data_IF_204881687033
#
_entry.id   IF_204881687033
#
_cell.length_a   1.000
_cell.length_b   1.000
_cell.length_c   1.000
_cell.angle_alpha   90.00
_cell.angle_beta   90.00
_cell.angle_gamma   90.00
#
_symmetry.space_group_name_H-M   'P 1'
#
loop_
_entity.id
_entity.type
_entity.pdbx_description
1 polymer ?
#
# COMPACT_ATOMS: atom_id res chain seq x y z
N UNK A 1 22.40 19.04 -0.23
CA UNK A 1 21.35 18.43 -1.33
C UNK A 1 20.50 17.64 -0.71
N UNK A 2 19.44 17.09 -1.50
CA UNK A 2 18.32 16.46 -0.66
C UNK A 2 18.56 15.10 0.34
N UNK A 3 19.92 14.26 0.10
CA UNK A 3 19.99 13.97 0.96
C UNK A 3 20.65 14.11 2.38
N UNK A 4 21.23 15.25 2.20
CA UNK A 4 21.64 16.15 3.56
C UNK A 4 20.85 16.31 4.27
N UNK A 5 19.88 16.93 3.63
CA UNK A 5 18.11 17.27 4.27
C UNK A 5 17.55 16.14 4.83
N UNK A 6 17.61 15.21 4.18
CA UNK A 6 16.58 13.83 4.66
C UNK A 6 17.72 13.60 6.22
N UNK A 7 18.93 13.72 6.37
CA UNK A 7 19.74 12.73 6.98
C UNK A 7 19.44 13.89 8.36
N UNK A 8 19.17 15.37 8.07
CA UNK A 8 19.28 16.64 9.26
C UNK A 8 17.83 16.28 9.45
N UNK A 9 16.73 15.86 8.88
CA UNK A 9 15.68 15.82 9.68
C UNK A 9 15.54 14.29 10.56
N UNK A 10 16.02 13.37 9.88
CA UNK A 10 16.35 12.44 10.76
C UNK A 10 16.83 12.33 11.98
N UNK A 11 17.97 13.50 11.89
CA UNK A 11 18.80 13.42 13.08
C UNK A 11 17.97 14.52 14.18
N UNK A 12 17.33 15.61 13.62
CA UNK A 12 16.40 16.15 14.83
C UNK A 12 15.25 15.48 15.19
N UNK A 13 14.83 14.65 14.37
CA UNK A 13 13.52 13.59 14.51
C UNK A 13 13.85 12.53 15.63
N UNK A 14 15.23 12.16 15.65
CA UNK A 14 15.75 11.01 16.69
C UNK A 14 15.87 11.72 18.10
N UNK A 15 16.14 13.24 18.33
CA UNK A 15 15.78 13.75 19.17
C UNK A 15 14.34 13.89 19.84
N UNK A 16 13.76 13.57 19.31
CA UNK A 16 11.93 14.23 19.94
C UNK A 16 11.58 12.57 20.68
N UNK A 17 11.37 13.58 21.76
CA UNK A 17 10.82 12.53 22.89
C UNK A 17 8.89 12.13 22.91
N UNK A 18 9.04 10.86 22.87
CA UNK A 18 7.25 10.28 22.76
C UNK A 18 6.93 10.68 21.57
N UNK A 19 7.29 10.50 20.85
CA UNK A 19 6.49 10.42 19.11
C UNK A 19 6.68 11.60 18.90
N UNK A 20 5.90 12.33 19.47
CA UNK A 20 5.35 13.85 19.27
C UNK A 20 5.87 14.80 18.22
N UNK A 21 5.75 13.93 16.89
CA UNK A 21 6.56 14.66 15.26
C UNK A 21 5.29 16.02 15.09
N UNK A 22 5.97 17.10 14.82
CA UNK A 22 5.34 18.28 14.56
C UNK A 22 4.88 18.13 13.08
N UNK A 23 3.82 18.97 12.36
CA UNK A 23 3.39 18.71 11.05
C UNK A 23 4.62 18.93 9.85
N UNK A 24 5.57 19.80 10.73
CA UNK A 24 6.81 20.49 9.86
C UNK A 24 7.59 19.48 10.08
N UNK A 25 7.89 18.53 10.76
CA UNK A 25 9.02 17.38 10.51
C UNK A 25 8.22 16.12 9.49
N UNK A 26 7.07 16.11 9.48
CA UNK A 26 6.20 15.10 8.26
C UNK A 26 6.34 15.95 7.01
N UNK A 27 6.19 17.48 6.99
CA UNK A 27 6.71 18.12 5.40
C UNK A 27 8.08 17.80 5.11
N UNK A 28 9.05 17.73 6.20
CA UNK A 28 10.14 17.94 5.82
C UNK A 28 11.20 16.57 5.27
N UNK A 29 10.39 15.36 6.24
CA UNK A 29 10.86 14.45 5.98
C UNK A 29 10.22 13.93 4.53
N UNK A 30 9.21 13.91 4.26
CA UNK A 30 8.17 13.39 2.86
C UNK A 30 9.14 14.54 1.33
N UNK A 31 9.47 16.18 1.88
CA UNK A 31 9.99 16.52 0.63
C UNK A 31 11.23 15.82 0.59
N UNK A 32 11.85 15.87 1.26
CA UNK A 32 13.03 15.63 1.44
C UNK A 32 13.61 13.53 0.76
N UNK A 33 12.86 12.73 1.16
CA UNK A 33 12.49 11.68 1.18
C UNK A 33 12.26 11.64 -0.55
N UNK A 34 11.15 12.42 -0.80
CA UNK A 34 10.90 12.26 -2.21
C UNK A 34 11.75 12.67 -2.91
N UNK A 35 12.40 13.74 -2.73
CA UNK A 35 13.72 13.97 -4.00
C UNK A 35 14.42 13.27 -3.78
N UNK A 36 14.64 12.48 -2.55
CA UNK A 36 16.31 11.58 -2.54
C UNK A 36 15.67 10.17 -3.88
N UNK A 37 14.24 9.96 -3.67
CA UNK A 37 13.68 8.60 -4.36
C UNK A 37 13.58 9.70 -6.21
N UNK A 38 13.49 10.74 -6.38
CA UNK A 38 13.14 11.19 -7.79
C UNK A 38 15.00 11.58 -8.19
N UNK A 39 15.24 11.73 -7.53
CA UNK A 39 17.15 11.60 -7.60
C UNK A 39 17.44 10.27 -8.10
N UNK A 40 16.83 9.28 -7.37
CA UNK A 40 17.37 7.95 -8.44
C UNK A 40 18.73 7.50 -6.85
N UNK A 41 18.35 8.51 -5.51
CA UNK A 41 19.22 8.06 -4.13
C UNK A 41 18.50 7.23 -3.38
N UNK A 42 17.65 6.34 -3.86
CA UNK A 42 16.91 4.99 -2.77
C UNK A 42 17.70 3.96 -2.46
N UNK A 43 19.17 4.09 -2.65
CA UNK A 43 20.13 2.85 -1.97
C UNK A 43 19.63 3.44 -0.56
N UNK A 44 20.72 5.08 -0.39
CA UNK A 44 21.04 5.42 0.44
C UNK A 44 19.49 5.77 1.32
N UNK A 45 18.08 6.41 0.88
CA UNK A 45 17.17 5.97 1.71
C UNK A 45 16.38 5.42 2.08
N UNK A 46 16.99 3.97 1.55
CA UNK A 46 16.76 2.87 2.57
C UNK A 46 17.73 2.12 3.10
N UNK A 47 19.17 2.72 3.05
CA UNK A 47 20.03 2.44 4.23
C UNK A 47 19.85 3.51 5.68
N UNK A 48 18.87 4.96 5.28
CA UNK A 48 18.44 5.36 6.40
C UNK A 48 17.16 4.86 7.23
N UNK A 49 16.24 4.57 6.21
CA UNK A 49 14.91 3.48 6.72
C UNK A 49 15.41 1.99 7.57
N UNK A 50 16.14 1.35 7.20
CA UNK A 50 16.20 -0.01 7.93
C UNK A 50 17.27 -0.04 9.19
N UNK A 51 17.70 1.15 9.52
CA UNK A 51 18.45 1.91 10.53
C UNK A 51 17.61 1.53 11.67
N UNK A 52 18.22 0.98 12.86
CA UNK A 52 17.38 0.70 14.09
C UNK A 52 17.20 1.64 14.34
N UNK A 53 17.94 3.26 14.78
CA UNK A 53 17.29 4.36 15.52
C UNK A 53 16.33 4.68 15.03
N UNK A 54 16.21 4.56 13.20
CA UNK A 54 15.09 5.36 12.70
C UNK A 54 13.54 4.87 12.55
N UNK A 55 13.62 3.42 13.24
CA UNK A 55 12.35 2.76 13.53
C UNK A 55 11.34 3.41 13.96
N UNK A 56 11.18 4.53 14.83
CA UNK A 56 10.10 5.27 15.47
C UNK A 56 9.76 6.14 14.31
N UNK A 57 11.02 6.32 13.84
CA UNK A 57 10.16 7.59 12.59
C UNK A 57 9.79 7.16 11.55
N UNK A 58 10.14 6.01 10.89
CA UNK A 58 9.90 5.24 10.05
C UNK A 58 8.24 4.34 9.89
N UNK A 59 8.01 4.06 11.63
CA UNK A 59 6.52 3.53 12.05
C UNK A 59 5.87 5.04 11.25
N UNK A 60 6.26 6.16 12.01
CA UNK A 60 5.06 7.19 11.69
C UNK A 60 5.13 7.88 10.49
N UNK A 61 6.28 8.21 10.01
CA UNK A 61 6.09 9.09 9.02
C UNK A 61 6.56 8.26 7.48
N UNK A 62 6.80 7.07 7.51
CA UNK A 62 7.43 5.90 6.51
C UNK A 62 6.33 5.94 5.43
N UNK A 63 5.12 5.98 5.75
CA UNK A 63 3.93 5.91 4.73
C UNK A 63 3.70 7.51 3.90
N UNK A 64 4.71 8.34 4.03
CA UNK A 64 4.53 9.75 3.72
C UNK A 64 5.59 9.56 1.75
N UNK A 65 6.46 8.43 2.20
CA UNK A 65 7.17 8.25 0.75
C UNK A 65 6.38 7.01 -0.43
N UNK A 66 5.15 6.68 0.03
CA UNK A 66 4.36 5.55 -0.52
C UNK A 66 3.72 6.60 -2.08
N UNK A 67 3.69 7.26 -2.41
CA UNK A 67 3.70 8.44 -3.57
C UNK A 67 4.59 8.20 -4.71
N UNK A 68 5.79 8.68 -3.74
CA UNK A 68 6.98 8.64 -5.31
C UNK A 68 7.44 7.25 -4.99
N UNK A 69 7.49 6.50 -4.23
CA UNK A 69 7.80 5.03 -4.60
C UNK A 69 6.77 4.06 -5.69
N UNK A 70 5.76 3.86 -5.72
CA UNK A 70 4.64 3.98 -6.65
C UNK A 70 4.98 4.32 -7.78
N UNK A 71 5.40 5.79 -7.89
CA UNK A 71 5.51 6.11 -9.03
C UNK A 71 6.95 5.88 -9.51
N UNK A 72 7.74 5.34 -9.05
CA UNK A 72 9.01 4.94 -9.74
C UNK A 72 8.85 3.47 -10.00
N UNK A 73 7.51 2.65 -8.95
CA UNK A 73 7.58 1.40 -9.72
C UNK A 73 6.77 0.41 -10.56
N UNK A 74 5.93 1.83 -10.96
CA UNK A 74 5.43 2.22 -12.23
C UNK A 74 5.72 2.20 -13.21
N UNK A 75 6.74 2.34 -13.46
CA UNK A 75 7.78 3.01 -14.49
C UNK A 75 8.69 2.03 -14.98
N UNK A 76 8.84 0.44 -13.93
CA UNK A 76 9.07 -0.85 -14.52
C UNK A 76 10.99 -0.59 -15.21
N UNK A 77 11.51 0.46 -15.27
CA UNK A 77 12.31 0.58 -16.42
C UNK A 77 13.80 1.28 -15.47
N UNK A 78 13.85 1.87 -13.98
CA UNK A 78 14.67 2.52 -13.25
C UNK A 78 15.67 1.50 -12.50
N UNK A 79 16.55 2.04 -12.62
CA UNK A 79 17.80 1.11 -11.82
C UNK A 79 17.47 1.08 -10.57
N UNK A 80 16.67 2.08 -9.76
CA UNK A 80 16.42 2.07 -8.32
C UNK A 80 15.26 1.28 -8.11
N UNK A 81 14.46 0.43 -8.89
CA UNK A 81 12.91 -0.42 -8.67
C UNK A 81 13.94 -1.17 -7.23
N UNK A 82 14.92 -2.46 -7.31
CA UNK A 82 15.33 -3.51 -6.14
C UNK A 82 15.09 -2.28 -5.29
N UNK A 83 15.55 -1.14 -4.77
CA UNK A 83 16.07 -0.32 -4.11
C UNK A 83 14.41 0.20 -3.25
N UNK A 84 13.62 0.65 -4.14
CA UNK A 84 12.40 1.12 -4.37
C UNK A 84 11.19 -0.36 -3.90
N UNK A 85 11.17 -1.23 -4.16
CA UNK A 85 10.85 -2.35 -3.70
C UNK A 85 10.93 -2.99 -1.89
N UNK A 86 12.53 -2.89 -1.90
CA UNK A 86 12.67 -2.89 -0.72
C UNK A 86 12.21 -1.82 0.82
N UNK A 87 12.40 -0.72 0.09
CA UNK A 87 11.24 0.40 0.62
C UNK A 87 10.52 0.14 0.76
N UNK A 88 9.17 -0.26 -0.08
CA UNK A 88 8.37 -0.69 0.52
C UNK A 88 7.68 -2.03 0.98
N UNK A 89 8.88 -2.68 0.66
CA UNK A 89 8.63 -4.36 1.88
C UNK A 89 9.12 -3.70 3.16
N UNK A 90 10.14 -3.03 3.68
CA UNK A 90 10.12 -2.34 4.55
C UNK A 90 8.80 -1.47 5.44
N UNK A 91 8.66 -0.73 4.89
CA UNK A 91 7.75 0.16 5.26
C UNK A 91 6.41 -0.70 5.37
N UNK A 92 6.09 -1.91 4.71
CA UNK A 92 5.30 -2.59 4.88
C UNK A 92 5.01 -3.73 6.20
N UNK A 93 6.37 -3.54 6.66
CA UNK A 93 6.90 -4.58 7.71
C UNK A 93 6.79 -3.57 9.63
N UNK A 94 7.23 -2.62 8.94
CA UNK A 94 7.72 -1.68 10.38
C UNK A 94 6.44 -0.44 10.71
N UNK A 95 5.90 0.01 9.49
CA UNK A 95 5.10 1.17 9.43
C UNK A 95 3.60 0.65 9.85
N UNK A 96 2.95 1.72 10.59
CA UNK A 96 1.80 2.06 11.11
C UNK A 96 0.55 1.29 10.56
N UNK A 97 -0.09 -0.24 9.99
CA UNK A 97 -0.89 -0.44 9.62
C UNK A 97 -2.28 0.39 9.04
N UNK A 98 -2.56 1.60 9.92
CA UNK A 98 -3.43 3.01 9.86
C UNK A 98 -3.10 3.26 8.59
N UNK A 99 -1.95 3.93 8.95
CA UNK A 99 -1.41 5.28 8.16
C UNK A 99 -0.88 4.87 6.63
N UNK A 100 -0.30 3.28 6.40
CA UNK A 100 -0.13 2.42 5.81
C UNK A 100 -1.65 2.19 4.57
N UNK A 101 -2.26 1.74 5.28
CA UNK A 101 -3.54 1.48 5.01
C UNK A 101 -3.98 2.63 4.08
N UNK A 102 -4.47 4.03 4.54
CA UNK A 102 -4.78 4.83 3.98
C UNK A 102 -3.74 5.80 2.54
N UNK A 103 -2.45 5.79 3.13
CA UNK A 103 -1.70 6.15 2.12
C UNK A 103 -1.52 4.98 0.99
N UNK A 104 -1.76 3.55 1.07
CA UNK A 104 -1.83 3.11 -0.36
C UNK A 104 -3.49 3.41 -0.95
N UNK A 105 -4.21 3.36 -0.09
CA UNK A 105 -5.36 3.40 -0.86
C UNK A 105 -5.60 4.91 -1.23
N UNK A 106 -5.03 6.09 -1.35
CA UNK A 106 -4.92 7.31 -2.06
C UNK A 106 -4.18 7.55 -3.05
N UNK A 107 -3.51 6.26 -3.26
CA UNK A 107 -2.10 5.51 -4.53
C UNK A 107 -3.42 4.98 -5.22
N UNK A 108 -4.29 4.26 -4.89
CA UNK A 108 -5.07 3.72 -5.99
C UNK A 108 -6.26 4.83 -6.17
N UNK A 109 -6.87 5.34 -5.93
CA UNK A 109 -7.92 6.45 -5.70
C UNK A 109 -7.37 7.81 -7.09
N UNK A 110 -6.20 8.05 -6.93
CA UNK A 110 -5.66 8.96 -7.70
C UNK A 110 -5.22 8.47 -8.66
N UNK A 111 -4.88 6.63 -8.96
CA UNK A 111 -4.53 6.30 -10.92
C UNK A 111 -5.24 6.78 -11.12
N UNK A 112 -4.43 7.53 -12.68
CA UNK A 112 -4.91 8.25 -14.01
C UNK A 112 -5.61 6.86 -14.44
N UNK A 113 -6.32 7.22 -15.79
CA UNK A 113 -7.39 6.54 -16.50
C UNK A 113 -5.94 5.27 -17.25
N UNK A 114 -4.89 6.10 -17.38
CA UNK A 114 -3.90 4.75 -18.04
C UNK A 114 -3.01 3.68 -17.24
N UNK A 115 -2.99 3.97 -15.71
CA UNK A 115 -2.10 3.15 -14.98
C UNK A 115 -3.36 2.42 -13.73
N UNK A 116 -4.57 2.81 -13.50
CA UNK A 116 -5.39 1.83 -13.12
C UNK A 116 -4.79 0.51 -12.51
N UNK A 117 -4.65 0.03 -14.13
CA UNK A 117 -4.74 -1.47 -14.08
C UNK A 117 -3.36 -1.81 -13.20
N UNK A 118 -2.24 -1.00 -14.02
CA UNK A 118 -0.94 -1.01 -13.13
C UNK A 118 -0.76 -0.62 -11.72
N UNK A 119 -1.74 0.10 -11.23
CA UNK A 119 -1.86 0.78 -9.69
C UNK A 119 -2.77 -0.16 -9.18
N UNK A 120 -3.51 -0.58 -9.30
CA UNK A 120 -4.00 -2.26 -8.74
C UNK A 120 -3.40 -2.68 -8.47
N UNK A 121 -2.86 -3.69 -9.59
CA UNK A 121 -2.42 -5.01 -9.73
C UNK A 121 -0.59 -4.71 -8.47
N UNK A 122 -0.31 -3.93 -8.64
CA UNK A 122 0.86 -3.41 -7.70
C UNK A 122 1.24 -3.41 -6.80
N UNK A 123 -0.48 -2.62 -6.15
CA UNK A 123 -0.74 -2.99 -4.78
C UNK A 123 -1.70 -3.37 -4.34
N UNK A 124 -2.28 -4.44 -4.83
CA UNK A 124 -3.27 -5.07 -4.04
C UNK A 124 -2.18 -6.50 -2.94
N UNK A 125 -0.98 -6.74 -3.45
CA UNK A 125 -0.69 -7.35 -1.90
C UNK A 125 0.35 -6.29 -0.92
N UNK A 126 0.42 -5.24 -1.09
CA UNK A 126 0.88 -3.90 -0.14
C UNK A 126 -0.58 -4.44 0.36
N UNK A 127 -1.61 -4.21 -0.13
CA UNK A 127 -3.11 -3.71 0.67
C UNK A 127 -3.20 -5.35 1.79
N UNK A 128 -3.13 -6.34 1.31
CA UNK A 128 -3.28 -7.43 1.84
C UNK A 128 -2.41 -7.37 2.67
N UNK A 129 -1.39 -7.04 2.66
CA UNK A 129 -0.41 -7.28 3.56
C UNK A 129 -0.71 -6.15 4.92
N UNK A 130 -0.88 -5.32 4.64
CA UNK A 130 -1.76 -4.17 5.34
C UNK A 130 -3.23 -4.63 6.31
N UNK A 131 -3.84 -5.04 5.61
CA UNK A 131 -5.26 -5.54 6.07
C UNK A 131 -4.93 -7.16 6.78
N UNK A 132 -4.10 -7.73 6.44
CA UNK A 132 -3.93 -8.85 7.67
C UNK A 132 -2.98 -8.75 9.25
N UNK A 133 -2.35 -7.14 9.09
CA UNK A 133 -1.68 -6.95 10.34
C UNK A 133 -2.88 -6.36 11.26
N UNK A 134 -4.32 -5.75 10.55
CA UNK A 134 -5.08 -5.09 11.32
C UNK A 134 -5.77 -5.72 12.43
N UNK A 135 -5.68 -7.24 12.27
CA UNK A 135 -6.19 -8.03 13.44
C UNK A 135 -7.80 -8.21 13.23
N UNK A 136 -8.05 -8.21 14.60
CA UNK A 136 -10.09 -8.99 14.73
C UNK A 136 -10.67 -8.01 14.30
N UNK A 137 -10.21 -6.12 14.66
CA UNK A 137 -11.23 -5.10 14.05
C UNK A 137 -10.95 -4.60 12.41
N UNK A 138 -10.43 -5.79 11.43
CA UNK A 138 -10.31 -5.03 10.33
C UNK A 138 -11.22 -5.32 9.05
N UNK A 139 -12.58 -5.62 8.89
CA UNK A 139 -13.44 -5.81 8.89
C UNK A 139 -14.15 -4.87 7.64
N UNK A 140 -14.39 -3.44 8.84
CA UNK A 140 -15.05 -1.78 7.75
C UNK A 140 -13.64 -1.69 7.25
N UNK A 141 -12.08 -1.99 7.17
CA UNK A 141 -10.74 -1.59 6.45
C UNK A 141 -10.74 -2.67 5.42
N UNK A 142 -11.23 -3.81 5.61
CA UNK A 142 -11.34 -4.82 3.77
C UNK A 142 -12.28 -4.29 3.18
N UNK A 143 -13.72 -4.02 3.76
CA UNK A 143 -15.07 -3.52 2.86
C UNK A 143 -14.66 -2.38 2.28
N UNK A 144 -13.57 -0.85 2.84
CA UNK A 144 -13.37 0.11 2.25
C UNK A 144 -12.67 0.20 1.16
N UNK A 145 -11.19 -1.01 1.14
CA UNK A 145 -10.50 -1.40 0.50
C UNK A 145 -10.73 -1.64 -0.86
N UNK A 146 -12.15 -2.99 -0.57
CA UNK A 146 -13.00 -3.48 -1.63
C UNK A 146 -13.97 -2.45 -2.38
N UNK A 147 -13.90 -1.53 -1.46
CA UNK A 147 -15.30 -0.61 -2.87
C UNK A 147 -14.39 0.62 -3.13
N UNK A 148 -13.03 0.93 -2.88
CA UNK A 148 -11.79 2.00 -3.58
C UNK A 148 -11.30 0.99 -5.41
N UNK A 149 -11.03 -0.35 -4.38
CA UNK A 149 -10.63 -1.38 -5.62
C UNK A 149 -11.60 -1.24 -6.52
N UNK A 150 -12.79 -1.87 -6.15
CA UNK A 150 -13.67 -1.85 -7.16
C UNK A 150 -14.30 -0.74 -7.99
N UNK A 151 -14.12 0.54 -7.34
CA UNK A 151 -14.30 1.83 -8.08
C UNK A 151 -13.76 1.87 -8.96
N UNK A 152 -12.18 1.65 -8.70
CA UNK A 152 -11.24 1.64 -9.90
C UNK A 152 -11.14 1.12 -10.74
N UNK A 153 -11.63 -0.44 -10.63
CA UNK A 153 -11.55 -0.98 -11.28
C UNK A 153 -12.79 -0.86 -12.76
N UNK A 154 -13.95 -0.20 -11.81
CA UNK A 154 -15.11 -0.54 -13.19
C UNK A 154 -14.90 0.72 -13.62
N UNK A 155 -13.54 1.05 -13.86
CA UNK A 155 -13.46 2.66 -14.79
C UNK A 155 -12.62 1.89 -16.14
N UNK A 156 -12.58 0.93 -16.27
CA UNK A 156 -11.72 0.10 -17.23
C UNK A 156 -12.94 -0.47 -17.97
N UNK A 157 -12.56 -0.35 -19.41
CA UNK A 157 -13.56 -0.28 -20.49
C UNK A 157 -13.38 -2.21 -20.33
N UNK A 158 -14.65 -2.57 -19.85
CA UNK A 158 -15.16 -3.72 -20.48
C UNK A 158 -15.29 -4.59 -21.86
N UNK A 159 -14.09 -5.75 -22.24
CA UNK A 159 -14.04 -6.23 -23.52
C UNK A 159 -15.42 -6.99 -23.89
N UNK A 160 -15.26 -6.87 -25.34
CA UNK A 160 -16.97 -6.91 -25.87
C UNK A 160 -16.65 -8.30 -26.70
N UNK A 161 -16.05 -8.67 -26.97
CA UNK A 161 -15.27 -10.18 -27.69
C UNK A 161 -14.05 -10.83 -27.33
N UNK A 162 -13.83 -11.90 -27.48
CA UNK A 162 -12.95 -12.86 -27.30
C UNK A 162 -11.64 -12.68 -27.38
N UNK A 163 -11.14 -11.87 -28.10
CA UNK A 163 -10.23 -11.47 -28.63
C UNK A 163 -9.66 -10.17 -27.87
N UNK A 164 -10.63 -9.41 -27.06
CA UNK A 164 -9.69 -8.55 -26.68
C UNK A 164 -10.33 -8.73 -24.95
N UNK A 165 -10.74 -9.64 -24.43
CA UNK A 165 -10.65 -10.55 -23.60
C UNK A 165 -9.04 -11.39 -23.11
N UNK A 166 -8.84 -11.70 -24.22
CA UNK A 166 -7.38 -12.37 -24.32
C UNK A 166 -6.23 -11.28 -24.74
N UNK A 167 -6.47 -10.10 -25.37
CA UNK A 167 -5.66 -9.27 -25.29
C UNK A 167 -5.19 -8.48 -24.52
N UNK A 168 -6.42 -8.23 -23.53
CA UNK A 168 -6.38 -7.55 -21.81
C UNK A 168 -6.10 -6.29 -21.90
N UNK A 169 -5.81 -5.53 -23.49
CA UNK A 169 -5.14 -4.23 -23.13
C UNK A 169 -4.92 -3.40 -22.12
N UNK A 170 -6.38 -3.06 -21.79
CA UNK A 170 -6.55 -2.27 -20.56
C UNK A 170 -6.44 -3.00 -19.10
N UNK A 171 -6.34 -3.91 -19.36
CA UNK A 171 -6.18 -4.48 -17.48
C UNK A 171 -7.38 -4.84 -16.91
N UNK A 172 -8.51 -5.20 -17.56
CA UNK A 172 -9.50 -5.31 -16.20
C UNK A 172 -9.40 -6.57 -15.99
N UNK A 173 -9.27 -8.01 -17.33
CA UNK A 173 -9.41 -9.42 -16.59
C UNK A 173 -8.38 -9.30 -15.93
N UNK A 174 -7.44 -9.09 -15.77
CA UNK A 174 -6.15 -9.25 -14.89
C UNK A 174 -6.00 -8.89 -13.45
N UNK A 175 -6.78 -7.51 -13.32
CA UNK A 175 -7.66 -7.09 -12.19
C UNK A 175 -8.66 -7.58 -11.47
N UNK A 176 -9.38 -8.17 -12.42
CA UNK A 176 -10.26 -8.99 -11.73
C UNK A 176 -9.94 -10.66 -11.40
N UNK A 177 -8.88 -11.10 -12.60
CA UNK A 177 -8.23 -12.44 -11.66
C UNK A 177 -7.14 -12.37 -10.20
N UNK A 178 -6.92 -10.56 -10.28
CA UNK A 178 -5.87 -10.89 -9.38
C UNK A 178 -6.66 -9.66 -7.65
N UNK A 179 -8.14 -9.62 -8.08
CA UNK A 179 -9.09 -9.28 -7.20
C UNK A 179 -9.38 -10.73 -6.21
N UNK A 180 -9.28 -12.02 -7.13
CA UNK A 180 -9.92 -13.21 -6.63
C UNK A 180 -8.87 -13.91 -5.43
N UNK A 181 -7.28 -13.63 -6.23
CA UNK A 181 -6.06 -14.03 -5.37
C UNK A 181 -6.38 -13.08 -4.46
N UNK A 182 -6.39 -11.91 -4.12
CA UNK A 182 -6.64 -10.62 -3.17
C UNK A 182 -7.35 -10.80 -1.96
N UNK A 183 -8.77 -11.84 -2.70
CA UNK A 183 -9.64 -11.51 -1.25
C UNK A 183 -9.32 -13.19 -0.40
N UNK A 184 -8.78 -14.39 -1.21
CA UNK A 184 -8.37 -15.44 -0.68
C UNK A 184 -8.40 -15.57 0.62
N UNK A 185 -7.23 -14.93 1.38
CA UNK A 185 -7.23 -15.38 2.75
C UNK A 185 -8.14 -14.90 3.59
N UNK A 186 -9.04 -13.39 3.51
CA UNK A 186 -10.62 -13.38 4.46
C UNK A 186 -11.00 -14.57 3.90
N UNK A 187 -11.42 -14.54 2.90
CA UNK A 187 -12.58 -15.90 2.42
C UNK A 187 -12.08 -16.84 3.53
N UNK A 188 -10.91 -17.65 3.44
CA UNK A 188 -10.21 -19.10 4.44
C UNK A 188 -10.10 -18.59 5.37
N UNK A 189 -10.04 -17.26 6.24
CA UNK A 189 -10.27 -16.93 7.67
C UNK A 189 -11.57 -17.04 7.99
N UNK A 190 -13.03 -16.79 6.99
CA UNK A 190 -14.10 -17.10 7.59
C UNK A 190 -14.45 -18.86 7.93
N UNK A 191 -14.00 -19.74 6.89
CA UNK A 191 -13.89 -20.79 6.37
C UNK A 191 -13.17 -21.58 7.98
N UNK A 192 -12.54 -20.74 8.10
CA UNK A 192 -11.56 -21.83 9.64
C UNK A 192 -12.41 -21.30 10.91
N UNK A 193 -12.87 -20.04 10.55
CA UNK A 193 -13.91 -19.30 12.34
C UNK A 193 -14.96 -20.07 11.69
N UNK A 194 -15.97 -20.51 11.01
CA UNK A 194 -17.11 -21.62 10.72
C UNK A 194 -16.83 -22.92 11.08
N UNK A 195 -15.35 -23.62 10.70
CA UNK A 195 -14.94 -24.84 11.26
C UNK A 195 -14.95 -24.77 12.87
N UNK A 196 -14.39 -23.50 13.65
CA UNK A 196 -13.69 -23.72 15.25
C UNK A 196 -15.55 -23.74 16.09
N UNK A 197 -15.87 -22.79 15.33
CA UNK A 197 -17.36 -22.37 16.24
C UNK A 197 -19.18 -23.02 16.41
N UNK A 198 -18.54 -23.59 15.32
CA UNK A 198 -20.28 -24.49 14.97
C UNK A 198 -21.49 -23.61 15.29
N UNK A 199 -20.98 -22.21 15.48
CA UNK A 199 -21.97 -20.76 15.44
C UNK A 199 -21.46 -20.00 14.47
N UNK A 200 -22.36 -20.01 13.32
CA UNK A 200 -22.32 -19.00 12.52
C UNK A 200 -23.21 -17.53 13.20
N UNK A 201 -22.65 -16.46 13.73
CA UNK A 201 -22.41 -15.52 13.94
C UNK A 201 -23.12 -14.68 12.85
N UNK A 202 -24.57 -14.36 12.48
CA UNK A 202 -25.21 -13.69 11.42
C UNK A 202 -24.12 -12.64 10.96
N UNK A 203 -23.50 -12.04 12.36
CA UNK A 203 -22.72 -10.65 12.75
C UNK A 203 -21.28 -10.64 12.58
N UNK A 204 -20.79 -12.26 11.29
CA UNK A 204 -19.03 -11.69 10.69
C UNK A 204 -19.34 -10.78 10.30
N UNK A 205 -18.76 -9.60 10.66
CA UNK A 205 -18.47 -8.42 9.91
C UNK A 205 -17.85 -8.71 8.60
N UNK A 206 -16.69 -9.63 8.50
CA UNK A 206 -15.95 -9.79 7.76
C UNK A 206 -16.61 -10.63 6.48
N UNK A 207 -17.34 -11.25 6.74
CA UNK A 207 -18.06 -11.77 5.69
C UNK A 207 -19.15 -10.99 5.27
N UNK A 208 -20.43 -10.09 5.99
CA UNK A 208 -21.03 -8.84 5.46
C UNK A 208 -20.13 -8.25 4.48
N UNK A 209 -19.09 -8.02 4.85
CA UNK A 209 -18.53 -6.92 3.64
C UNK A 209 -18.10 -7.82 2.68
N UNK A 210 -17.64 -9.12 2.20
CA UNK A 210 -17.35 -9.78 1.37
C UNK A 210 -18.03 -10.32 0.60
N UNK A 211 -19.44 -10.13 0.90
CA UNK A 211 -20.63 -10.21 -0.02
C UNK A 211 -21.36 -8.99 0.09
N UNK A 212 -20.73 -8.14 -0.26
CA UNK A 212 -21.10 -6.61 -1.08
C UNK A 212 -20.23 -6.38 -2.23
N UNK A 213 -19.57 -7.68 -2.31
CA UNK A 213 -18.58 -8.04 -3.57
C UNK A 213 -19.63 -8.51 -4.64
#
# INVERSE_FOLDING_TARGET
MALEQLCDVVQRCQAVKDESFSPEDYDLFFTAGRTCIEQGSSAQVLSILVDEKNQNIVRFMGWNLLGPLVQILLKKEDRNLPHCHAILSHLLEVGSPKELLVGLLEQVEEADSASIAETVTLLLKPLQTVLLRLGMKKASSVGMTLSTLLSQVARLPVPVTKEQEEDDVFGLCRCCSALIQFVKPFVEEIKEEIKDNNRISKDNELRVELLKL
#
